data_IF_478827581996
#
_entry.id   IF_478827581996
#
_cell.length_a   1.000
_cell.length_b   1.000
_cell.length_c   1.000
_cell.angle_alpha   90.00
_cell.angle_beta   90.00
_cell.angle_gamma   90.00
#
_symmetry.space_group_name_H-M   'P 1'
#
loop_
_entity.id
_entity.type
_entity.pdbx_description
1 polymer ?
#
# COMPACT_ATOMS: atom_id res chain seq x y z
N UNK A 1 -6.63 -19.83 -6.62
CA UNK A 1 -6.37 -19.76 -6.37
C UNK A 1 -6.13 -18.90 -6.30
N UNK A 2 -5.60 -18.66 -6.44
CA UNK A 2 -5.14 -18.28 -6.71
C UNK A 2 -5.51 -17.76 -6.63
N UNK A 3 -5.06 -18.24 -6.00
CA UNK A 3 -5.30 -17.03 -6.56
C UNK A 3 -4.41 -15.51 -6.03
N UNK A 4 -4.91 -14.65 -6.13
CA UNK A 4 -4.45 -13.61 -5.04
C UNK A 4 -3.86 -14.22 -3.55
N UNK A 5 -2.58 -13.53 -3.26
CA UNK A 5 -1.94 -13.96 -1.74
C UNK A 5 -1.65 -12.40 -1.85
N UNK A 6 -1.98 -12.39 0.13
CA UNK A 6 -2.06 -10.80 0.71
C UNK A 6 -0.93 -11.59 1.94
N UNK A 7 -0.14 -10.71 2.11
CA UNK A 7 0.80 -10.64 3.26
C UNK A 7 -0.15 -9.75 4.59
N UNK A 8 -0.05 -10.72 5.42
CA UNK A 8 -0.59 -9.60 6.88
C UNK A 8 0.12 -8.91 7.27
N UNK A 9 -0.36 -7.98 8.57
CA UNK A 9 0.99 -7.49 9.42
C UNK A 9 2.08 -8.44 9.86
N UNK A 10 1.16 -9.37 10.63
CA UNK A 10 1.71 -10.92 11.08
C UNK A 10 2.64 -11.19 10.39
N UNK A 11 2.17 -11.66 9.56
CA UNK A 11 3.20 -12.74 8.40
C UNK A 11 4.28 -11.78 8.27
N UNK A 12 4.76 -10.04 7.69
CA UNK A 12 5.60 -9.40 7.62
C UNK A 12 6.22 -9.30 8.94
N UNK A 13 5.51 -9.68 9.98
CA UNK A 13 6.27 -9.35 11.41
C UNK A 13 7.17 -11.13 11.12
N UNK A 14 6.88 -12.21 11.29
CA UNK A 14 7.56 -13.17 11.24
C UNK A 14 8.01 -13.71 10.49
N UNK A 15 8.01 -12.83 9.20
CA UNK A 15 9.38 -13.22 7.86
C UNK A 15 10.35 -12.34 8.36
N UNK A 16 10.38 -11.17 9.22
CA UNK A 16 11.53 -10.41 10.14
C UNK A 16 12.03 -11.12 10.89
N UNK A 17 11.38 -11.71 11.56
CA UNK A 17 11.84 -12.16 13.03
C UNK A 17 12.63 -13.81 12.27
N UNK A 18 12.60 -13.85 11.30
CA UNK A 18 12.70 -15.29 10.69
C UNK A 18 14.04 -14.70 10.33
N UNK A 19 14.32 -13.66 9.70
CA UNK A 19 15.56 -13.11 9.00
C UNK A 19 16.77 -12.62 9.95
N UNK A 20 16.01 -12.12 11.39
CA UNK A 20 16.53 -11.49 12.22
C UNK A 20 16.31 -12.72 13.51
N UNK A 21 17.00 -13.53 13.39
CA UNK A 21 16.74 -14.79 14.59
C UNK A 21 17.43 -14.26 15.87
N UNK A 22 18.16 -13.28 15.46
CA UNK A 22 19.11 -13.34 17.18
C UNK A 22 18.15 -11.79 17.53
N UNK A 23 17.29 -11.87 17.30
CA UNK A 23 16.47 -10.75 18.13
C UNK A 23 15.26 -11.67 18.81
N UNK A 24 14.50 -11.47 20.12
CA UNK A 24 13.64 -11.81 20.31
C UNK A 24 12.32 -11.62 19.57
N UNK A 25 11.60 -12.35 18.79
CA UNK A 25 10.48 -12.06 18.03
C UNK A 25 9.51 -11.12 18.53
N UNK A 26 9.64 -10.58 20.23
CA UNK A 26 8.31 -9.92 20.88
C UNK A 26 9.09 -8.40 20.53
N UNK A 27 10.40 -8.25 20.17
CA UNK A 27 11.42 -7.09 19.90
C UNK A 27 10.83 -6.81 18.59
N UNK A 28 11.00 -7.69 18.08
CA UNK A 28 10.70 -7.69 16.41
C UNK A 28 9.32 -6.74 16.22
N UNK A 29 8.07 -7.56 16.83
CA UNK A 29 6.86 -7.24 16.63
C UNK A 29 6.88 -5.87 17.25
N UNK A 30 7.10 -5.36 18.34
CA UNK A 30 6.87 -4.01 18.68
C UNK A 30 7.86 -2.87 17.81
N UNK A 31 8.92 -3.42 16.95
CA UNK A 31 9.54 -2.71 16.00
C UNK A 31 8.48 -2.13 14.90
N UNK A 32 8.35 -3.52 14.44
CA UNK A 32 6.97 -3.26 13.14
C UNK A 32 6.15 -2.28 13.57
N UNK A 33 5.24 -2.22 14.96
CA UNK A 33 4.40 -1.38 15.18
C UNK A 33 4.40 -0.76 15.36
N UNK A 34 5.72 0.14 15.63
CA UNK A 34 5.74 1.73 15.90
C UNK A 34 6.26 1.52 14.92
N UNK A 35 7.21 1.49 14.01
CA UNK A 35 7.25 1.85 12.77
C UNK A 35 5.85 2.15 11.70
N UNK A 36 4.82 1.63 11.78
CA UNK A 36 3.50 1.49 11.66
C UNK A 36 2.77 2.68 12.35
N UNK A 37 2.87 2.92 13.51
CA UNK A 37 2.37 3.75 14.24
C UNK A 37 2.50 5.37 13.63
N UNK A 38 4.56 5.17 14.11
CA UNK A 38 4.86 6.52 13.61
C UNK A 38 4.26 6.84 11.89
N UNK A 39 4.35 6.01 11.23
CA UNK A 39 3.93 6.55 9.98
C UNK A 39 2.26 6.93 9.51
N UNK A 40 1.73 6.68 10.67
CA UNK A 40 0.23 6.66 10.75
C UNK A 40 0.41 8.02 11.18
N UNK A 41 0.30 8.28 12.59
CA UNK A 41 0.56 9.69 12.99
C UNK A 41 1.36 10.73 12.17
N UNK A 42 2.31 10.60 11.28
CA UNK A 42 2.58 11.11 10.44
C UNK A 42 1.83 11.92 9.34
N UNK A 43 1.09 10.81 8.91
CA UNK A 43 0.08 10.96 8.29
C UNK A 43 -1.14 12.14 8.56
N UNK A 44 -1.28 11.73 9.91
CA UNK A 44 -2.63 12.18 10.44
C UNK A 44 -2.33 13.52 10.74
N UNK A 45 -1.03 13.69 10.60
CA UNK A 45 -0.41 15.50 10.57
C UNK A 45 -0.53 15.87 9.51
N UNK A 46 -0.92 15.51 8.42
CA UNK A 46 -0.57 15.86 6.83
C UNK A 46 0.66 15.59 6.87
N UNK A 47 1.38 14.96 7.20
CA UNK A 47 3.18 15.03 6.97
C UNK A 47 3.52 14.22 5.38
N UNK A 48 4.61 14.06 4.91
CA UNK A 48 4.49 13.39 3.36
C UNK A 48 5.72 12.95 4.11
N UNK A 49 5.44 11.04 3.82
CA UNK A 49 6.66 10.12 3.98
C UNK A 49 7.30 10.05 3.06
N UNK A 50 8.59 10.32 3.01
CA UNK A 50 9.17 9.80 1.42
C UNK A 50 10.50 8.59 1.86
N UNK A 51 10.44 7.34 1.25
CA UNK A 51 11.08 6.50 1.73
C UNK A 51 11.83 6.76 0.32
N UNK A 52 13.39 6.53 0.55
CA UNK A 52 14.17 6.65 -0.64
C UNK A 52 14.14 5.16 -1.42
N UNK A 53 14.17 4.85 -2.69
CA UNK A 53 14.42 3.28 -3.45
C UNK A 53 12.66 2.49 -2.87
N UNK A 54 11.62 3.18 -2.11
CA UNK A 54 10.59 2.63 -1.90
C UNK A 54 9.28 3.25 -2.44
N UNK A 55 9.33 4.03 -2.03
CA UNK A 55 8.01 4.93 -2.63
C UNK A 55 7.70 6.35 -1.57
N UNK A 56 6.44 6.96 -1.80
CA UNK A 56 6.29 7.90 -0.87
C UNK A 56 4.72 8.46 -0.64
N UNK A 57 4.29 8.27 0.52
CA UNK A 57 2.90 8.45 1.14
C UNK A 57 2.54 10.20 1.47
N UNK A 58 1.69 10.30 0.80
CA UNK A 58 0.93 11.79 0.99
C UNK A 58 -0.64 11.37 0.95
N UNK A 59 -1.39 13.03 1.56
CA UNK A 59 -2.49 12.39 1.87
C UNK A 59 -2.90 13.50 0.22
N UNK A 60 -4.27 13.03 -0.54
CA UNK A 60 -4.77 13.65 -1.39
C UNK A 60 -6.33 13.93 -1.03
N UNK A 61 -6.81 15.16 -0.82
CA UNK A 61 -8.21 15.89 -0.60
C UNK A 61 -9.02 15.24 -2.03
N UNK A 62 -10.09 14.63 -1.19
CA UNK A 62 -11.23 14.29 -2.12
C UNK A 62 -12.46 15.36 -1.61
N UNK A 63 -12.99 16.10 -2.54
CA UNK A 63 -13.85 17.54 -2.26
C UNK A 63 -14.66 16.66 -2.13
N UNK A 64 -16.25 17.53 -1.66
CA UNK A 64 -17.05 16.77 -1.28
C UNK A 64 -17.80 17.25 -2.78
N UNK A 65 -18.44 15.37 -2.81
CA UNK A 65 -19.62 15.10 -3.98
C UNK A 65 -20.67 14.97 -3.74
N UNK A 66 -21.73 14.20 -4.53
CA UNK A 66 -23.05 13.93 -4.16
C UNK A 66 -22.86 12.32 -4.42
N UNK A 67 -23.14 12.05 -3.71
CA UNK A 67 -23.24 9.97 -3.93
C UNK A 67 -24.79 9.94 -4.14
N UNK A 68 -24.74 8.23 -4.16
CA UNK A 68 -26.24 7.56 -4.45
C UNK A 68 -26.38 6.40 -3.69
N UNK A 69 -27.34 7.09 -2.54
CA UNK A 69 -27.76 5.60 -1.69
C UNK A 69 -28.31 4.32 -2.33
N UNK A 70 -27.42 3.14 -2.69
CA UNK A 70 -27.82 1.93 -3.61
C UNK A 70 -28.90 1.27 -3.04
N UNK A 71 -29.64 1.75 -1.92
CA UNK A 71 -30.84 0.76 -1.37
C UNK A 71 -31.97 1.67 -1.38
N UNK A 72 -32.06 2.93 -1.69
CA UNK A 72 -32.77 3.84 -2.12
C UNK A 72 -33.25 4.60 -3.03
N UNK A 73 -31.95 4.93 -3.66
CA UNK A 73 -31.72 5.84 -4.80
C UNK A 73 -31.68 7.42 -4.40
N UNK A 74 -31.46 7.60 -3.02
CA UNK A 74 -31.46 8.95 -2.50
C UNK A 74 -30.11 9.26 -3.05
N UNK A 75 -30.07 10.58 -3.37
CA UNK A 75 -28.70 11.23 -3.42
C UNK A 75 -28.88 11.93 -2.14
N UNK A 76 -27.56 11.65 -1.63
CA UNK A 76 -26.72 11.99 -0.26
C UNK A 76 -25.53 12.48 -0.45
N UNK A 77 -25.28 14.11 0.23
CA UNK A 77 -23.94 14.99 0.00
C UNK A 77 -22.60 13.82 1.04
N UNK A 78 -21.48 13.75 0.23
CA UNK A 78 -20.68 13.11 0.73
C UNK A 78 -19.84 14.11 1.15
N UNK A 79 -19.02 14.58 2.44
CA UNK A 79 -18.24 15.54 3.14
C UNK A 79 -17.07 15.11 2.22
N UNK A 80 -15.94 16.18 2.19
CA UNK A 80 -14.71 15.56 1.84
C UNK A 80 -13.84 15.68 3.07
N UNK A 81 -12.46 14.51 2.52
CA UNK A 81 -11.78 13.90 3.09
C UNK A 81 -10.40 13.87 2.70
N UNK A 82 -9.83 13.30 3.61
CA UNK A 82 -8.07 13.45 3.19
C UNK A 82 -8.34 11.80 2.77
N UNK A 83 -7.66 11.38 1.97
CA UNK A 83 -7.36 9.75 1.68
C UNK A 83 -5.74 10.04 1.66
N UNK A 84 -5.09 8.59 2.29
CA UNK A 84 -3.64 8.32 2.21
C UNK A 84 -3.83 8.02 0.76
N UNK A 85 -2.38 8.22 -0.24
CA UNK A 85 -2.01 7.68 -1.43
C UNK A 85 -0.84 7.34 -1.46
N UNK A 86 -0.26 6.58 -1.66
CA UNK A 86 1.06 6.04 -1.86
C UNK A 86 1.56 5.63 -3.75
N UNK A 87 2.80 6.26 -3.50
CA UNK A 87 3.24 7.14 -4.76
C UNK A 87 4.46 5.75 -4.70
N UNK A 88 4.51 4.84 -5.51
CA UNK A 88 6.10 3.83 -5.79
C UNK A 88 6.84 4.94 -6.55
N UNK A 89 8.45 4.20 -5.56
CA UNK A 89 9.75 4.82 -6.28
C UNK A 89 9.76 4.35 -7.31
N UNK A 90 10.98 4.75 -7.96
CA UNK A 90 11.53 3.91 -9.09
C UNK A 90 11.82 2.38 -9.06
N UNK A 91 12.58 2.37 -8.46
CA UNK A 91 13.12 0.96 -7.36
C UNK A 91 11.62 -0.06 -7.64
N UNK A 92 10.90 0.16 -6.87
CA UNK A 92 9.86 -0.53 -6.37
C UNK A 92 8.72 -0.55 -7.99
N UNK A 93 8.61 0.20 -8.60
CA UNK A 93 7.82 0.31 -9.95
C UNK A 93 8.65 -0.45 -10.62
N UNK A 94 9.88 -0.75 -11.05
CA UNK A 94 10.31 -1.38 -11.79
C UNK A 94 10.60 -3.00 -11.55
N UNK A 95 10.53 -2.96 -10.19
CA UNK A 95 10.68 -4.55 -9.42
C UNK A 95 9.24 -5.19 -9.94
N UNK A 96 8.01 -4.76 -9.47
CA UNK A 96 7.03 -4.95 -9.97
C UNK A 96 6.80 -5.31 -11.57
N UNK A 97 6.91 -4.47 -12.27
CA UNK A 97 7.04 -4.77 -13.96
C UNK A 97 8.32 -4.79 -14.66
N UNK A 98 9.19 -5.67 -14.06
CA UNK A 98 10.35 -6.29 -14.30
C UNK A 98 10.35 -7.57 -15.26
N UNK A 99 10.30 -7.60 -16.74
CA UNK A 99 9.83 -8.78 -17.50
C UNK A 99 11.21 -9.88 -17.46
N UNK A 100 12.46 -8.91 -16.96
CA UNK A 100 13.53 -9.97 -16.61
C UNK A 100 13.65 -10.84 -15.64
N UNK A 101 12.76 -9.96 -14.58
CA UNK A 101 13.08 -10.81 -13.40
C UNK A 101 12.13 -12.21 -13.09
N UNK A 102 12.41 -13.34 -13.43
CA UNK A 102 11.58 -14.43 -13.50
C UNK A 102 10.15 -14.29 -14.06
N UNK A 103 10.07 -13.42 -15.21
CA UNK A 103 8.73 -13.55 -16.13
C UNK A 103 7.78 -14.68 -15.47
N UNK A 104 8.06 -15.82 -15.59
CA UNK A 104 7.21 -17.00 -14.94
C UNK A 104 6.80 -17.10 -13.75
N UNK A 105 7.40 -16.74 -13.26
CA UNK A 105 6.78 -16.34 -12.02
C UNK A 105 5.85 -15.62 -11.55
N UNK A 106 6.11 -14.29 -12.34
CA UNK A 106 5.09 -13.21 -12.05
C UNK A 106 4.15 -12.74 -12.94
N UNK A 107 4.28 -13.42 -13.61
CA UNK A 107 3.06 -13.27 -14.48
C UNK A 107 2.33 -12.05 -13.93
N UNK A 108 2.16 -11.26 -13.78
CA UNK A 108 1.39 -10.87 -13.20
C UNK A 108 0.43 -10.33 -13.42
N UNK A 109 0.01 -10.33 -13.49
CA UNK A 109 -0.60 -10.12 -13.46
C UNK A 109 -1.08 -9.30 -14.26
N UNK A 110 -1.48 -9.14 -15.07
CA UNK A 110 -1.95 -9.14 -14.69
C UNK A 110 -2.03 -8.18 -15.56
N UNK A 111 -2.64 -8.30 -15.67
CA UNK A 111 -3.40 -7.53 -16.51
C UNK A 111 -3.49 -6.37 -16.80
N UNK A 112 -3.14 -6.73 -16.29
CA UNK A 112 -3.43 -5.51 -16.46
C UNK A 112 -3.53 -4.88 -16.77
N UNK A 113 -3.23 -4.53 -16.95
CA UNK A 113 -3.78 -3.74 -17.44
C UNK A 113 -3.58 -3.18 -17.79
N UNK A 114 -2.83 -3.59 -17.93
CA UNK A 114 -3.34 -2.64 -18.54
C UNK A 114 -3.31 -1.74 -18.10
N UNK A 115 -3.28 -2.35 -17.69
CA UNK A 115 -3.29 -1.31 -18.32
C UNK A 115 -2.85 -0.49 -18.67
N UNK A 116 -2.85 -0.44 -18.24
CA UNK A 116 -2.51 0.41 -18.32
C UNK A 116 -2.46 1.30 -18.54
N UNK A 117 -2.33 0.55 -18.51
CA UNK A 117 -1.99 1.93 -18.44
C UNK A 117 -1.96 2.37 -18.90
N UNK A 118 -1.76 2.53 -18.70
CA UNK A 118 -1.74 3.15 -18.91
C UNK A 118 -0.83 3.86 -18.94
N UNK A 119 -1.34 4.06 -18.56
CA UNK A 119 -1.07 5.03 -18.57
C UNK A 119 -1.03 5.23 -18.51
N UNK A 120 -0.52 5.40 -18.30
CA UNK A 120 -0.33 6.12 -18.43
C UNK A 120 -0.05 7.07 -18.22
#
# INVERSE_FOLDING_TARGET
MDGERSMTKSELIELIAAKQNHLPAKDVELAVKQVLEIMSDALAQGQRIEIRGFGSFSLHFRPPRQGRNPKTGETVALAGKYVPHFKPGKDLRDRVNDPDDDASAHSPRLPMTAARSAAE
#
